data_IF_746543470791
#
_entry.id   IF_746543470791
#
_cell.length_a   1.000
_cell.length_b   1.000
_cell.length_c   1.000
_cell.angle_alpha   90.00
_cell.angle_beta   90.00
_cell.angle_gamma   90.00
#
_symmetry.space_group_name_H-M   'P 1'
#
loop_
_entity.id
_entity.type
_entity.pdbx_description
1 polymer ?
#
# COMPACT_ATOMS: atom_id res chain seq x y z
N UNK A 1 10.55 23.28 -34.59
CA UNK A 1 9.61 22.47 -33.58
C UNK A 1 10.16 22.49 -32.62
N UNK A 2 9.42 22.76 -31.03
CA UNK A 2 9.35 22.95 -29.93
C UNK A 2 9.66 21.17 -29.75
N UNK A 3 10.64 21.39 -28.80
CA UNK A 3 11.02 20.10 -28.21
C UNK A 3 9.90 19.60 -27.01
N UNK A 4 8.94 19.22 -26.63
CA UNK A 4 8.38 18.99 -25.72
C UNK A 4 9.61 18.12 -24.57
N UNK A 5 9.76 19.04 -24.05
CA UNK A 5 10.89 18.18 -23.12
C UNK A 5 10.07 17.40 -22.13
N UNK A 6 9.82 16.38 -21.81
CA UNK A 6 9.26 15.28 -20.93
C UNK A 6 9.30 16.01 -19.64
N UNK A 7 8.45 16.95 -19.07
CA UNK A 7 8.25 17.28 -17.79
C UNK A 7 7.82 16.23 -16.96
N UNK A 8 8.75 15.58 -15.98
CA UNK A 8 8.15 14.38 -15.04
C UNK A 8 7.29 15.43 -14.22
N UNK A 9 5.89 14.37 -14.81
CA UNK A 9 5.05 15.00 -13.66
C UNK A 9 5.12 14.81 -12.40
N UNK A 10 4.96 16.04 -11.75
CA UNK A 10 5.15 16.12 -10.12
C UNK A 10 3.88 15.41 -9.20
N UNK A 11 3.22 14.67 -10.16
CA UNK A 11 1.70 14.69 -9.78
C UNK A 11 1.27 13.34 -10.14
N UNK A 12 0.62 12.90 -8.93
CA UNK A 12 0.29 11.40 -9.25
C UNK A 12 -1.09 10.96 -10.30
N UNK A 13 -1.49 12.10 -10.24
CA UNK A 13 -3.13 11.56 -11.76
C UNK A 13 -2.06 11.45 -13.14
N UNK A 14 -3.07 10.18 -13.31
CA UNK A 14 -2.65 9.44 -14.69
C UNK A 14 -1.12 8.47 -14.53
N UNK A 15 -0.37 8.63 -13.40
CA UNK A 15 0.39 7.36 -12.96
C UNK A 15 -0.19 6.24 -12.71
N UNK A 16 0.50 5.20 -13.10
CA UNK A 16 0.14 3.62 -12.51
C UNK A 16 1.76 3.26 -12.06
N UNK A 17 1.93 1.90 -11.06
CA UNK A 17 2.42 1.19 -10.89
C UNK A 17 3.61 0.97 -11.82
N UNK A 18 5.02 0.88 -11.39
CA UNK A 18 5.82 -0.01 -12.61
C UNK A 18 6.65 -0.31 -11.42
N UNK A 19 7.37 -1.97 -12.14
CA UNK A 19 7.86 -2.42 -11.39
C UNK A 19 9.22 -2.12 -10.54
N UNK A 20 9.82 -1.28 -10.97
CA UNK A 20 11.02 -0.80 -11.05
C UNK A 20 10.86 0.63 -9.85
N UNK A 21 9.82 0.82 -9.63
CA UNK A 21 9.31 2.09 -8.72
C UNK A 21 9.40 2.10 -7.61
N UNK A 22 10.17 0.52 -6.83
CA UNK A 22 10.09 0.55 -5.64
C UNK A 22 11.97 0.55 -5.45
N UNK A 23 12.56 1.00 -6.41
CA UNK A 23 14.02 1.44 -6.36
C UNK A 23 14.11 2.81 -6.59
N UNK A 24 12.88 3.61 -6.86
CA UNK A 24 12.90 5.29 -7.31
C UNK A 24 13.15 6.00 -6.32
N UNK A 25 13.64 7.03 -6.64
CA UNK A 25 13.62 8.27 -4.89
C UNK A 25 12.12 9.40 -4.53
N UNK A 26 11.46 8.71 -5.95
CA UNK A 26 10.26 9.77 -5.95
C UNK A 26 8.74 9.47 -4.93
N UNK A 27 8.73 10.03 -3.97
CA UNK A 27 7.46 9.31 -3.20
C UNK A 27 6.21 9.39 -3.68
N UNK A 28 5.89 9.70 -4.82
CA UNK A 28 4.42 9.00 -5.64
C UNK A 28 4.97 7.78 -6.08
N UNK A 29 6.21 7.78 -6.86
CA UNK A 29 6.44 6.46 -7.25
C UNK A 29 6.62 4.98 -6.36
N UNK A 30 6.85 5.30 -4.78
CA UNK A 30 7.58 4.36 -3.87
C UNK A 30 5.46 4.19 -3.03
N UNK A 31 4.83 5.49 -3.20
CA UNK A 31 3.59 5.04 -2.70
C UNK A 31 2.57 4.55 -3.96
N UNK A 32 3.37 4.04 -5.16
CA UNK A 32 2.31 3.06 -5.97
C UNK A 32 2.39 1.73 -5.81
N UNK A 33 3.91 1.94 -5.38
CA UNK A 33 4.41 0.38 -5.35
C UNK A 33 4.62 -0.01 -4.02
N UNK A 34 4.28 0.49 -2.96
CA UNK A 34 3.71 0.23 -1.01
C UNK A 34 2.27 -0.10 -1.68
N UNK A 35 1.34 0.81 -1.92
CA UNK A 35 -0.01 -0.23 -2.32
C UNK A 35 -0.28 -1.17 -3.23
N UNK A 36 0.50 -1.64 -4.05
CA UNK A 36 0.30 -2.37 -5.17
C UNK A 36 0.75 -3.66 -4.18
N UNK A 37 1.84 -3.61 -3.35
CA UNK A 37 1.69 -4.93 -2.70
C UNK A 37 0.84 -5.09 -1.27
N UNK A 38 0.85 -4.36 -0.94
CA UNK A 38 -0.37 -4.09 0.27
C UNK A 38 -2.18 -4.81 -0.39
N UNK A 39 -2.29 -4.37 -1.42
CA UNK A 39 -3.19 -5.10 -2.34
C UNK A 39 -3.00 -6.74 -2.75
N UNK A 40 -1.65 -6.81 -3.13
CA UNK A 40 -1.41 -8.33 -3.68
C UNK A 40 -1.74 -8.85 -2.37
N UNK A 41 -1.07 -8.46 -1.31
CA UNK A 41 -0.52 -9.29 -0.22
C UNK A 41 -2.16 -9.55 0.50
N UNK A 42 -2.79 -8.45 0.09
CA UNK A 42 -4.61 -8.96 1.03
C UNK A 42 -5.21 -9.52 0.12
N UNK A 43 -5.08 -10.17 -1.31
CA UNK A 43 -5.52 -10.50 -2.25
C UNK A 43 -5.20 -12.16 -2.14
N UNK A 44 -3.44 -12.65 -1.49
CA UNK A 44 -3.20 -13.63 -1.80
C UNK A 44 -3.11 -14.46 -0.15
N UNK A 45 -2.90 -13.29 1.15
CA UNK A 45 -2.95 -14.24 2.12
C UNK A 45 -4.12 -13.40 3.04
N UNK A 46 -5.27 -12.72 2.37
CA UNK A 46 -6.15 -12.38 3.06
C UNK A 46 -6.17 -10.97 4.36
N UNK A 47 -6.85 -10.69 4.68
CA UNK A 47 -6.75 -9.85 5.57
C UNK A 47 -6.99 -9.87 7.17
N UNK A 48 -6.39 -9.07 8.27
CA UNK A 48 -6.52 -9.24 9.24
C UNK A 48 -8.07 -9.10 10.37
N UNK A 49 -8.92 -8.83 9.41
CA UNK A 49 -10.07 -8.35 10.06
C UNK A 49 -10.96 -9.68 10.78
N UNK A 50 -10.03 -10.52 11.11
CA UNK A 50 -10.67 -11.59 11.35
C UNK A 50 -11.26 -11.64 12.84
N UNK A 51 -12.68 -11.75 12.95
CA UNK A 51 -13.18 -11.32 14.74
C UNK A 51 -12.87 -13.41 15.04
N UNK A 52 -12.19 -12.99 16.55
CA UNK A 52 -11.53 -14.19 17.26
C UNK A 52 -12.43 -14.46 18.27
N UNK A 53 -13.89 -15.40 18.01
CA UNK A 53 -14.85 -15.65 18.81
C UNK A 53 -14.30 -15.66 20.17
N UNK A 54 -12.90 -16.43 20.79
CA UNK A 54 -12.69 -16.70 22.01
C UNK A 54 -12.11 -15.42 22.47
N UNK A 55 -11.67 -14.24 21.60
CA UNK A 55 -11.11 -12.78 22.62
C UNK A 55 -11.99 -12.14 23.41
N UNK A 56 -13.15 -12.22 22.96
CA UNK A 56 -14.07 -11.82 24.38
C UNK A 56 -13.64 -12.72 25.54
N UNK A 57 -13.93 -14.04 25.47
CA UNK A 57 -13.77 -14.62 25.93
C UNK A 57 -11.84 -14.19 27.06
N UNK A 58 -11.11 -14.32 26.64
CA UNK A 58 -10.06 -14.03 27.01
C UNK A 58 -9.57 -12.32 27.75
N UNK A 59 -10.41 -11.65 26.98
CA UNK A 59 -10.40 -10.29 27.67
C UNK A 59 -10.93 -10.04 29.15
N UNK A 60 -11.96 -11.01 29.30
CA UNK A 60 -12.40 -10.82 31.02
C UNK A 60 -11.28 -11.49 31.64
N UNK A 61 -10.35 -12.18 30.86
CA UNK A 61 -9.31 -12.78 32.04
C UNK A 61 -7.96 -12.08 31.94
N UNK A 62 -8.22 -11.51 31.24
CA UNK A 62 -6.58 -10.40 31.13
C UNK A 62 -7.35 -9.02 30.70
N UNK A 63 -7.81 -8.16 31.67
CA UNK A 63 -8.40 -6.88 31.14
C UNK A 63 -7.29 -5.91 30.81
N UNK A 64 -7.43 -4.90 29.72
CA UNK A 64 -6.44 -4.57 29.01
C UNK A 64 -6.22 -3.13 30.05
N UNK A 65 -4.90 -2.96 30.73
CA UNK A 65 -4.42 -1.91 31.50
C UNK A 65 -4.72 -0.53 30.99
#
# INVERSE_FOLDING_TARGET
MKSMSKKEEKTPAGKTFQFDHYEQSGEIEKGLAVTHEQVSDSYTEGTIDGEIDELAAAVKDFPKQ
#
